data_IF_677030276592
#
_entry.id   IF_677030276592
#
_cell.length_a   1.000
_cell.length_b   1.000
_cell.length_c   1.000
_cell.angle_alpha   90.00
_cell.angle_beta   90.00
_cell.angle_gamma   90.00
#
_symmetry.space_group_name_H-M   'P 1'
#
loop_
_entity.id
_entity.type
_entity.pdbx_description
1 polymer ?
#
# COMPACT_ATOMS: atom_id res chain seq x y z
N UNK A 1 -59.52 36.95 -39.27
CA UNK A 1 -58.91 35.91 -39.09
C UNK A 1 -57.42 35.98 -38.90
N UNK A 2 -56.68 36.23 -38.09
CA UNK A 2 -54.88 36.45 -37.83
C UNK A 2 -54.54 34.97 -37.69
N UNK A 3 -53.72 34.39 -38.84
CA UNK A 3 -52.67 32.94 -38.56
C UNK A 3 -51.44 33.93 -38.13
N UNK A 4 -51.28 33.42 -36.66
CA UNK A 4 -50.05 33.36 -36.36
C UNK A 4 -48.82 31.74 -36.54
N UNK A 5 -48.24 32.57 -37.64
CA UNK A 5 -47.03 31.29 -37.62
C UNK A 5 -45.92 31.07 -37.00
N UNK A 6 -45.91 29.81 -36.30
CA UNK A 6 -44.98 29.59 -35.67
C UNK A 6 -44.05 28.74 -36.21
N UNK A 7 -42.58 29.39 -35.55
CA UNK A 7 -41.66 29.38 -36.32
C UNK A 7 -40.74 28.24 -35.17
N UNK A 8 -40.69 27.05 -35.49
CA UNK A 8 -39.88 25.89 -35.11
C UNK A 8 -38.11 26.62 -35.11
N UNK A 9 -37.67 26.69 -34.56
CA UNK A 9 -36.32 26.92 -34.34
C UNK A 9 -35.88 25.71 -34.12
N UNK A 10 -35.13 24.82 -35.08
CA UNK A 10 -34.24 23.48 -34.91
C UNK A 10 -33.51 23.74 -34.65
N UNK A 11 -32.57 24.04 -33.46
CA UNK A 11 -31.44 24.08 -32.78
C UNK A 11 -30.71 22.83 -33.41
N UNK A 12 -29.32 23.11 -34.78
CA UNK A 12 -28.79 21.88 -34.68
C UNK A 12 -27.68 22.32 -34.01
N UNK A 13 -28.12 20.84 -33.22
CA UNK A 13 -26.35 20.15 -32.22
C UNK A 13 -26.01 19.82 -33.68
N UNK A 14 -24.83 20.66 -34.02
CA UNK A 14 -23.57 20.70 -34.49
C UNK A 14 -22.98 19.09 -33.79
N UNK A 15 -23.14 18.06 -33.91
CA UNK A 15 -22.67 16.70 -33.21
C UNK A 15 -20.84 16.92 -33.90
N UNK A 16 -19.63 17.19 -32.71
CA UNK A 16 -18.50 17.30 -32.19
C UNK A 16 -18.06 15.53 -32.61
N UNK A 17 -17.57 15.31 -33.58
CA UNK A 17 -16.98 13.87 -33.94
C UNK A 17 -16.02 13.61 -33.54
N UNK A 18 -15.64 13.61 -32.30
CA UNK A 18 -14.68 13.70 -31.55
C UNK A 18 -13.75 12.27 -31.97
N UNK A 19 -12.11 12.59 -31.89
CA UNK A 19 -11.60 11.69 -31.89
C UNK A 19 -11.55 10.13 -31.12
N UNK A 20 -11.56 8.75 -31.70
CA UNK A 20 -11.01 7.90 -30.98
C UNK A 20 -10.75 7.72 -29.45
N UNK A 21 -9.61 8.26 -29.64
CA UNK A 21 -8.50 9.03 -28.51
C UNK A 21 -9.60 9.56 -26.95
N UNK A 22 -10.11 10.78 -27.59
CA UNK A 22 -10.86 11.56 -27.38
C UNK A 22 -12.12 10.90 -26.83
N UNK A 23 -13.01 10.34 -27.55
CA UNK A 23 -13.86 9.44 -26.82
C UNK A 23 -13.46 8.78 -25.67
N UNK A 24 -12.43 7.93 -25.69
CA UNK A 24 -12.01 6.78 -24.54
C UNK A 24 -11.57 8.01 -23.80
N UNK A 25 -11.34 9.05 -23.49
CA UNK A 25 -10.97 10.21 -22.70
C UNK A 25 -11.97 10.24 -21.87
N UNK A 26 -13.09 10.68 -22.45
CA UNK A 26 -14.31 10.85 -22.09
C UNK A 26 -15.16 9.74 -21.24
N UNK A 27 -15.21 8.58 -22.05
CA UNK A 27 -15.69 7.31 -21.60
C UNK A 27 -14.87 7.14 -19.85
N UNK A 28 -13.92 7.53 -20.00
CA UNK A 28 -12.42 7.16 -18.78
C UNK A 28 -13.66 7.68 -17.22
N UNK A 29 -13.31 9.15 -17.94
CA UNK A 29 -14.30 10.62 -17.02
C UNK A 29 -15.71 9.73 -16.73
N UNK A 30 -16.17 10.09 -17.44
CA UNK A 30 -17.76 9.32 -17.08
C UNK A 30 -17.62 8.21 -15.89
N UNK A 31 -17.16 7.17 -16.10
CA UNK A 31 -17.04 5.85 -15.52
C UNK A 31 -15.99 6.25 -14.31
N UNK A 32 -15.11 6.85 -13.77
CA UNK A 32 -14.92 7.52 -12.97
C UNK A 32 -16.06 8.23 -11.87
N UNK A 33 -16.48 8.77 -12.59
CA UNK A 33 -17.17 10.30 -11.74
C UNK A 33 -18.57 9.22 -11.74
N UNK A 34 -19.31 8.30 -12.47
CA UNK A 34 -20.80 7.64 -12.02
C UNK A 34 -20.20 6.71 -10.98
N UNK A 35 -19.18 5.84 -11.17
CA UNK A 35 -18.40 5.22 -10.64
C UNK A 35 -18.46 5.72 -9.14
N UNK A 36 -18.00 6.68 -8.52
CA UNK A 36 -17.86 7.25 -7.73
C UNK A 36 -19.13 7.59 -6.75
N UNK A 37 -20.35 8.33 -7.99
CA UNK A 37 -21.34 8.80 -7.48
C UNK A 37 -22.20 7.38 -7.14
N UNK A 38 -22.12 6.53 -7.28
CA UNK A 38 -22.93 5.14 -6.90
C UNK A 38 -22.28 4.34 -6.54
N UNK A 39 -20.93 4.23 -6.31
CA UNK A 39 -20.46 2.90 -5.58
C UNK A 39 -20.23 3.62 -3.62
N UNK A 40 -19.18 5.18 -3.69
CA UNK A 40 -18.90 5.19 -2.84
C UNK A 40 -20.24 5.07 -1.50
N UNK A 41 -19.63 4.54 -0.23
CA UNK A 41 -20.23 4.49 0.92
C UNK A 41 -21.09 5.74 1.65
N UNK A 42 -20.40 6.73 1.11
CA UNK A 42 -21.19 8.08 1.13
C UNK A 42 -22.14 8.73 0.05
N UNK A 43 -23.67 8.47 0.73
CA UNK A 43 -24.52 9.47 -0.85
C UNK A 43 -23.64 10.62 -1.13
N UNK A 44 -23.21 11.30 -0.11
CA UNK A 44 -22.79 12.58 -1.03
C UNK A 44 -20.98 12.03 -0.75
N UNK A 45 -20.21 12.09 -1.66
CA UNK A 45 -18.91 10.91 -1.90
C UNK A 45 -17.76 12.51 -1.27
N UNK A 46 -17.32 12.12 0.06
CA UNK A 46 -16.64 13.32 0.65
C UNK A 46 -17.41 13.82 1.41
N UNK A 47 -18.78 14.24 1.46
CA UNK A 47 -19.86 15.45 1.85
C UNK A 47 -19.48 16.60 1.01
N UNK A 48 -18.88 16.07 -0.37
CA UNK A 48 -19.26 17.39 -1.50
C UNK A 48 -20.75 17.19 -2.72
N UNK A 49 -20.67 18.01 -3.46
CA UNK A 49 -21.65 18.18 -4.91
C UNK A 49 -21.18 17.72 -5.52
N UNK A 50 -20.98 16.46 -5.76
CA UNK A 50 -20.68 15.57 -6.86
C UNK A 50 -20.70 15.99 -7.89
N UNK A 51 -22.55 16.67 -8.04
CA UNK A 51 -22.47 16.85 -9.43
C UNK A 51 -22.00 18.62 -9.84
N UNK A 52 -21.72 19.43 -8.89
CA UNK A 52 -20.63 20.29 -9.19
C UNK A 52 -19.37 19.93 -9.48
N UNK A 53 -18.06 18.94 -8.99
CA UNK A 53 -17.49 18.07 -9.28
C UNK A 53 -17.36 18.08 -11.21
N UNK A 54 -18.48 17.34 -11.42
CA UNK A 54 -18.99 16.90 -12.95
C UNK A 54 -18.65 18.37 -13.23
N UNK A 55 -19.59 18.90 -13.48
CA UNK A 55 -19.08 20.42 -14.20
C UNK A 55 -18.38 20.90 -14.20
N UNK A 56 -17.59 21.01 -12.95
CA UNK A 56 -16.35 21.70 -13.02
C UNK A 56 -15.21 21.12 -13.40
N UNK A 57 -14.87 19.71 -13.57
CA UNK A 57 -14.01 18.88 -14.52
C UNK A 57 -14.18 18.25 -15.95
N UNK A 58 -15.64 17.93 -16.25
CA UNK A 58 -15.91 17.59 -17.61
C UNK A 58 -15.11 18.51 -18.65
N UNK A 59 -15.33 20.14 -18.70
CA UNK A 59 -15.17 20.57 -19.95
C UNK A 59 -13.05 20.80 -19.57
N UNK A 60 -12.50 20.86 -18.96
CA UNK A 60 -11.22 20.03 -18.66
C UNK A 60 -10.72 19.15 -19.67
N UNK A 61 -11.82 18.09 -19.54
CA UNK A 61 -11.71 16.30 -19.96
C UNK A 61 -11.12 17.00 -21.54
N UNK A 62 -12.63 17.59 -22.15
CA UNK A 62 -13.08 17.98 -23.66
C UNK A 62 -11.80 18.66 -23.57
N UNK A 63 -10.94 19.57 -23.53
CA UNK A 63 -9.93 20.46 -24.05
C UNK A 63 -8.65 19.67 -23.31
N UNK A 64 -8.31 18.49 -22.94
CA UNK A 64 -7.13 17.28 -22.77
C UNK A 64 -6.42 17.31 -24.09
N UNK A 65 -5.12 17.06 -24.15
CA UNK A 65 -4.84 17.06 -25.53
C UNK A 65 -4.27 16.00 -25.35
N UNK A 66 -3.82 15.16 -24.26
CA UNK A 66 -3.41 13.63 -24.35
C UNK A 66 -4.07 13.18 -22.86
N UNK A 67 -3.67 11.76 -23.05
CA UNK A 67 -4.42 10.90 -22.05
C UNK A 67 -3.24 10.93 -20.31
N UNK A 68 -2.53 11.24 -20.58
CA UNK A 68 -1.26 11.90 -19.72
C UNK A 68 -2.16 13.06 -18.69
N UNK A 69 -2.43 14.36 -19.60
CA UNK A 69 -3.35 15.07 -19.33
C UNK A 69 -4.68 14.67 -18.91
N UNK A 70 -5.68 14.25 -18.91
CA UNK A 70 -6.81 13.64 -18.84
C UNK A 70 -7.01 12.45 -17.35
N UNK A 71 -5.64 12.11 -17.65
CA UNK A 71 -5.55 11.15 -16.34
C UNK A 71 -4.98 12.25 -15.02
N UNK A 72 -4.38 13.04 -15.24
CA UNK A 72 -3.94 14.33 -14.03
C UNK A 72 -5.36 14.83 -13.89
N UNK A 73 -6.06 14.96 -14.35
CA UNK A 73 -7.83 15.77 -14.43
C UNK A 73 -8.27 14.73 -13.72
N UNK A 74 -7.71 13.80 -14.07
CA UNK A 74 -9.44 12.58 -12.98
C UNK A 74 -8.65 12.15 -12.00
N UNK A 75 -7.15 12.36 -11.49
CA UNK A 75 -6.89 12.21 -10.40
C UNK A 75 -6.94 13.19 -9.35
N UNK A 76 -6.88 15.11 -9.80
CA UNK A 76 -7.59 16.19 -8.95
C UNK A 76 -8.72 15.87 -8.64
N UNK A 77 -9.76 15.57 -9.79
CA UNK A 77 -10.90 15.60 -9.18
C UNK A 77 -10.91 14.03 -8.38
N UNK A 78 -10.57 13.36 -7.62
CA UNK A 78 -10.49 12.42 -7.23
C UNK A 78 -9.96 12.69 -6.00
N UNK A 79 -8.91 13.52 -5.93
CA UNK A 79 -8.35 14.20 -4.65
C UNK A 79 -8.89 15.21 -4.14
N UNK A 80 -10.34 15.89 -4.38
CA UNK A 80 -11.33 16.50 -4.04
C UNK A 80 -11.87 15.81 -2.66
N UNK A 81 -12.16 14.30 -3.15
CA UNK A 81 -12.57 13.50 -1.60
C UNK A 81 -11.63 13.77 -0.41
N UNK A 82 -10.01 13.89 -0.52
CA UNK A 82 -9.33 14.09 0.45
C UNK A 82 -9.26 12.46 1.32
N UNK A 83 -9.48 11.72 0.63
CA UNK A 83 -9.72 10.40 1.28
C UNK A 83 -8.85 9.81 0.77
N UNK A 84 -8.25 8.05 1.05
CA UNK A 84 -7.07 7.20 0.81
C UNK A 84 -7.65 6.12 -0.85
N UNK A 85 -7.33 5.25 -1.05
CA UNK A 85 -7.93 3.92 -2.19
C UNK A 85 -8.33 4.83 -3.21
N UNK A 86 -8.24 5.94 -3.43
CA UNK A 86 -8.73 6.25 -4.95
C UNK A 86 -7.27 7.46 -6.15
N UNK A 87 -7.45 6.42 -6.98
CA UNK A 87 -6.24 6.46 -7.73
C UNK A 87 -6.80 5.45 -9.08
N UNK A 88 -5.85 6.47 -10.02
CA UNK A 88 -5.85 6.06 -11.34
C UNK A 88 -4.33 5.34 -11.74
N UNK A 89 -4.34 4.14 -12.45
CA UNK A 89 -2.65 3.49 -12.36
C UNK A 89 -2.73 3.53 -14.24
N UNK A 90 -1.47 4.05 -14.31
CA UNK A 90 -1.46 3.57 -15.90
C UNK A 90 -1.40 2.07 -16.19
N UNK A 91 -2.09 2.16 -17.65
CA UNK A 91 -2.39 1.07 -18.52
C UNK A 91 -0.60 0.10 -18.60
N UNK A 92 0.37 0.93 -18.58
CA UNK A 92 1.48 0.25 -18.41
C UNK A 92 1.78 -0.73 -17.62
N UNK A 93 1.46 -0.67 -16.48
CA UNK A 93 1.57 -1.60 -15.42
C UNK A 93 1.23 -2.77 -15.21
N UNK A 94 0.26 -2.83 -16.51
CA UNK A 94 -0.34 -4.43 -16.31
C UNK A 94 0.30 -5.37 -17.48
N UNK A 95 1.00 -4.46 -18.60
CA UNK A 95 1.83 -5.02 -19.37
C UNK A 95 2.78 -5.73 -19.31
N UNK A 96 3.67 -5.26 -18.16
CA UNK A 96 5.34 -5.52 -17.74
C UNK A 96 5.32 -7.12 -17.22
N UNK A 97 3.86 -7.62 -17.41
CA UNK A 97 3.77 -9.00 -17.14
C UNK A 97 3.71 -10.26 -17.59
N UNK A 98 3.09 -10.04 -18.70
CA UNK A 98 3.09 -10.58 -19.86
C UNK A 98 4.28 -11.56 -20.59
N UNK A 99 5.20 -10.94 -20.42
CA UNK A 99 6.86 -11.44 -20.77
C UNK A 99 7.41 -10.56 -22.37
N UNK A 100 8.22 -10.55 -21.90
CA UNK A 100 9.39 -9.69 -22.70
C UNK A 100 10.42 -8.11 -22.06
N UNK A 101 9.53 -7.71 -21.25
CA UNK A 101 9.75 -6.14 -20.90
C UNK A 101 9.99 -6.75 -19.54
N UNK A 102 11.07 -6.62 -18.58
CA UNK A 102 11.37 -7.14 -17.76
C UNK A 102 11.12 -6.19 -16.53
N UNK A 103 10.15 -6.99 -15.86
CA UNK A 103 9.40 -6.03 -14.74
C UNK A 103 10.20 -5.54 -13.60
N UNK A 104 9.81 -4.96 -12.44
CA UNK A 104 10.43 -4.14 -11.92
C UNK A 104 12.03 -4.67 -11.35
N UNK A 105 13.03 -4.41 -11.70
CA UNK A 105 14.74 -4.66 -11.19
C UNK A 105 14.87 -3.92 -10.02
N UNK A 106 15.37 -4.52 -8.65
CA UNK A 106 15.75 -4.08 -7.61
C UNK A 106 17.44 -4.20 -7.60
N UNK A 107 18.01 -3.01 -7.15
CA UNK A 107 19.40 -3.67 -6.61
C UNK A 107 19.60 -4.44 -5.16
N UNK A 108 18.54 -4.84 -4.90
CA UNK A 108 17.92 -5.49 -3.59
C UNK A 108 18.25 -4.84 -1.91
N UNK A 109 18.09 -3.56 -2.13
CA UNK A 109 18.00 -3.07 -0.74
C UNK A 109 16.46 -2.69 -0.51
N UNK A 110 16.32 -2.66 1.04
CA UNK A 110 15.23 -1.96 1.49
C UNK A 110 15.46 -0.60 1.88
N UNK A 111 14.57 0.49 2.03
CA UNK A 111 14.11 1.92 2.34
C UNK A 111 13.47 2.02 3.53
N UNK A 112 14.04 3.16 3.79
CA UNK A 112 12.86 3.71 4.99
C UNK A 112 13.26 5.64 5.22
N UNK A 113 12.68 6.22 5.24
CA UNK A 113 12.74 7.77 5.30
C UNK A 113 12.55 7.53 7.02
N UNK A 114 14.21 7.49 7.46
CA UNK A 114 14.05 7.86 8.75
C UNK A 114 14.67 9.73 9.24
N UNK A 115 13.94 10.33 9.49
CA UNK A 115 14.33 11.99 9.82
C UNK A 115 14.97 12.56 8.98
N UNK A 116 14.25 12.36 7.83
CA UNK A 116 14.41 12.89 6.28
C UNK A 116 15.32 12.15 5.11
N UNK A 117 16.36 11.25 5.66
CA UNK A 117 16.95 10.94 5.09
C UNK A 117 16.64 9.18 4.78
N UNK A 118 16.59 8.80 3.58
CA UNK A 118 16.57 7.37 2.59
C UNK A 118 17.50 6.17 3.36
N UNK A 119 17.53 5.46 4.51
CA UNK A 119 18.17 4.68 5.21
C UNK A 119 17.96 3.24 4.56
N UNK A 120 18.79 2.81 4.28
CA UNK A 120 18.94 1.31 4.29
C UNK A 120 18.64 0.53 5.64
N UNK A 121 17.47 -0.06 5.29
CA UNK A 121 16.52 -0.78 6.35
C UNK A 121 16.73 -2.40 6.17
N UNK A 122 16.71 -3.02 5.24
CA UNK A 122 17.13 -3.95 4.79
C UNK A 122 18.23 -4.38 3.12
N UNK A 123 18.43 -5.17 3.34
CA UNK A 123 19.66 -6.37 2.30
C UNK A 123 19.08 -7.13 2.11
N UNK A 124 18.74 -7.98 0.58
CA UNK A 124 18.70 -8.86 0.38
C UNK A 124 19.66 -9.62 0.60
N UNK A 125 19.95 -10.78 0.33
CA UNK A 125 21.08 -12.16 1.00
C UNK A 125 21.46 -12.16 -0.89
N UNK A 126 23.04 -12.10 -1.04
CA UNK A 126 23.58 -12.10 -2.36
C UNK A 126 22.96 -11.02 -3.44
N UNK A 127 21.84 -10.30 -3.02
CA UNK A 127 21.90 -8.85 -3.64
C UNK A 127 23.58 -7.99 -4.68
N UNK A 128 22.76 -7.44 -5.18
CA UNK A 128 23.57 -6.84 -5.89
C UNK A 128 24.58 -6.02 -5.22
N UNK A 129 23.59 -4.77 -4.64
CA UNK A 129 23.87 -4.32 -3.22
C UNK A 129 25.06 -5.12 -2.17
N UNK A 130 24.16 -6.04 -1.55
CA UNK A 130 25.35 -7.03 -0.92
C UNK A 130 26.67 -7.01 -1.06
N UNK A 131 26.47 -7.54 -1.93
CA UNK A 131 27.95 -7.99 -2.93
C UNK A 131 28.98 -6.81 -3.19
N UNK A 132 28.10 -5.48 -3.26
CA UNK A 132 28.68 -4.04 -3.12
C UNK A 132 29.75 -3.47 -2.20
N UNK A 133 28.79 -4.39 -0.91
CA UNK A 133 29.28 -3.53 0.28
C UNK A 133 28.60 -2.74 1.20
N UNK A 134 27.38 -2.34 0.34
CA UNK A 134 26.57 -1.78 1.15
C UNK A 134 26.07 -2.65 2.51
N UNK A 135 25.60 -2.04 3.30
CA UNK A 135 25.34 -1.83 5.10
C UNK A 135 23.88 -1.37 5.13
N UNK A 136 23.22 -1.75 6.41
CA UNK A 136 22.32 -1.49 7.09
C UNK A 136 22.46 -0.15 7.67
N UNK A 137 21.85 0.64 7.85
CA UNK A 137 22.01 2.30 8.56
C UNK A 137 22.90 3.18 7.15
N UNK A 138 23.32 2.87 5.94
CA UNK A 138 23.68 3.60 5.38
C UNK A 138 22.69 4.45 4.47
N UNK A 139 22.95 5.85 4.38
CA UNK A 139 22.23 6.77 3.62
C UNK A 139 22.27 6.73 1.63
N UNK A 140 21.14 6.69 1.38
CA UNK A 140 20.75 6.78 -0.05
C UNK A 140 20.77 8.36 -0.51
N UNK A 141 21.88 8.91 -0.93
CA UNK A 141 21.97 10.33 -1.22
C UNK A 141 21.16 10.79 -2.73
N UNK A 142 21.85 9.94 -3.44
CA UNK A 142 21.04 9.87 -4.94
C UNK A 142 21.22 8.64 -5.60
N UNK A 143 20.25 8.79 -6.99
CA UNK A 143 20.03 7.58 -7.85
C UNK A 143 20.51 8.37 -9.23
N UNK A 144 20.72 7.69 -10.44
CA UNK A 144 21.06 8.15 -11.21
C UNK A 144 21.62 9.54 -11.40
N UNK A 145 22.40 10.20 -10.68
CA UNK A 145 23.09 11.83 -10.46
C UNK A 145 21.86 12.44 -10.09
N UNK A 146 20.47 11.89 -9.56
CA UNK A 146 19.41 12.81 -8.48
C UNK A 146 19.60 12.77 -7.77
N UNK A 147 19.43 13.52 -6.91
CA UNK A 147 19.48 14.19 -5.26
C UNK A 147 17.81 13.72 -4.62
N UNK A 148 17.94 12.56 -3.76
CA UNK A 148 16.45 12.40 -3.10
C UNK A 148 16.33 13.47 -2.01
N UNK A 149 17.33 14.11 -1.51
CA UNK A 149 16.38 15.03 -0.32
C UNK A 149 15.50 16.34 -0.97
N UNK A 150 15.67 16.49 -1.83
CA UNK A 150 14.58 17.34 -2.42
C UNK A 150 13.06 17.38 -2.67
N UNK A 151 12.74 15.95 -3.10
CA UNK A 151 11.91 14.98 -3.63
C UNK A 151 11.30 14.85 -2.49
N UNK A 152 11.87 14.31 -0.81
CA UNK A 152 11.50 14.12 0.15
C UNK A 152 11.00 15.06 1.00
N UNK A 153 11.53 16.48 0.47
CA UNK A 153 10.70 17.58 0.92
C UNK A 153 10.05 18.45 0.76
N UNK A 154 9.81 17.97 -0.78
CA UNK A 154 8.41 18.79 -1.36
C UNK A 154 7.74 17.47 -1.01
N UNK A 155 7.45 16.40 -1.32
CA UNK A 155 6.93 15.68 -0.63
C UNK A 155 5.79 15.62 1.16
N UNK A 156 6.75 15.77 1.83
CA UNK A 156 6.71 16.29 3.23
C UNK A 156 5.91 17.61 3.69
N UNK A 157 6.38 18.54 2.63
CA UNK A 157 5.83 19.85 2.59
C UNK A 157 4.10 19.97 2.49
N UNK A 158 3.99 18.38 1.65
CA UNK A 158 2.01 18.40 1.47
C UNK A 158 1.87 17.72 2.42
N UNK A 159 0.62 18.47 3.46
CA UNK A 159 -0.08 17.74 4.83
C UNK A 159 -1.32 16.62 4.10
N UNK A 160 -1.15 16.43 3.19
CA UNK A 160 -2.11 15.27 2.37
C UNK A 160 -1.13 13.61 1.97
N UNK A 161 0.15 14.14 2.10
CA UNK A 161 0.86 13.14 1.99
C UNK A 161 1.33 12.18 2.79
N UNK A 162 0.86 11.18 2.84
CA UNK A 162 1.02 9.78 3.98
C UNK A 162 2.17 9.35 4.05
N UNK A 163 3.11 8.40 4.56
CA UNK A 163 4.11 8.25 4.97
C UNK A 163 4.70 6.95 3.58
N UNK A 164 3.68 6.13 3.14
CA UNK A 164 3.67 5.09 2.24
C UNK A 164 4.08 5.43 0.52
N UNK A 165 3.16 7.19 0.88
CA UNK A 165 3.51 7.53 -0.18
C UNK A 165 4.83 7.86 -0.88
N UNK A 166 5.40 8.43 -0.10
CA UNK A 166 6.65 8.83 0.15
C UNK A 166 7.97 7.72 0.39
N UNK A 167 7.44 6.68 0.73
CA UNK A 167 8.24 5.35 0.58
C UNK A 167 8.00 4.89 -0.91
N UNK A 168 6.97 4.66 -1.65
CA UNK A 168 6.51 4.66 -3.27
C UNK A 168 7.38 5.68 -4.01
N UNK A 169 7.39 7.01 -3.60
CA UNK A 169 8.00 7.65 -4.67
C UNK A 169 9.55 7.39 -4.51
N UNK A 170 10.17 7.16 -3.56
CA UNK A 170 11.46 6.62 -3.06
C UNK A 170 11.72 5.33 -3.93
N UNK A 171 10.92 4.42 -3.60
CA UNK A 171 11.19 3.00 -4.11
C UNK A 171 10.93 3.36 -5.71
N UNK A 172 10.50 4.15 -5.87
CA UNK A 172 10.37 3.82 -7.99
C UNK A 172 11.48 4.83 -7.85
N UNK A 173 12.65 5.15 -7.66
CA UNK A 173 13.87 5.95 -7.94
C UNK A 173 14.83 4.87 -7.60
N UNK A 174 14.61 3.86 -7.00
CA UNK A 174 15.65 2.73 -7.03
C UNK A 174 15.33 1.49 -7.43
N UNK A 175 14.36 1.54 -8.26
CA UNK A 175 14.39 0.28 -9.17
C UNK A 175 14.02 0.75 -10.82
N UNK A 176 13.96 0.05 -11.72
CA UNK A 176 14.32 0.32 -12.86
C UNK A 176 14.29 -1.14 -13.47
N UNK A 177 14.21 -1.44 -14.57
CA UNK A 177 14.19 -2.61 -15.84
C UNK A 177 15.12 -3.64 -15.65
N UNK A 178 15.00 -5.07 -15.23
CA UNK A 178 15.65 -5.89 -14.42
C UNK A 178 16.78 -5.87 -16.08
N UNK A 179 18.32 -6.62 -15.17
CA UNK A 179 19.22 -6.40 -16.27
C UNK A 179 20.13 -4.94 -16.29
N UNK A 180 19.46 -3.62 -16.06
CA UNK A 180 20.19 -2.62 -16.32
C UNK A 180 20.70 -2.48 -14.85
N UNK A 181 21.15 -1.28 -14.82
CA UNK A 181 22.41 -0.83 -13.78
C UNK A 181 21.78 0.45 -13.04
N UNK A 182 21.81 0.21 -11.73
CA UNK A 182 21.94 1.91 -11.19
C UNK A 182 22.80 2.64 -10.43
N UNK A 183 23.29 3.93 -10.47
CA UNK A 183 23.89 4.47 -9.82
C UNK A 183 23.49 4.97 -8.57
N UNK A 184 24.08 4.45 -7.28
CA UNK A 184 23.24 4.74 -6.25
C UNK A 184 24.85 5.63 -5.47
N UNK A 185 24.72 7.21 -4.97
CA UNK A 185 25.45 7.43 -3.84
C UNK A 185 24.94 6.78 -2.71
N UNK A 186 26.28 6.73 -1.36
CA UNK A 186 25.53 6.35 0.32
C UNK A 186 26.33 7.20 0.46
N UNK A 187 26.38 7.44 1.78
CA UNK A 187 26.79 8.11 2.70
C UNK A 187 27.04 6.95 3.73
N UNK A 188 28.02 6.31 3.72
CA UNK A 188 28.47 5.33 4.67
C UNK A 188 28.49 5.36 6.07
N UNK A 189 28.99 4.47 6.78
CA UNK A 189 28.56 4.36 8.58
C UNK A 189 29.55 5.38 9.00
N UNK A 190 31.09 5.83 8.49
CA UNK A 190 31.70 6.77 8.58
C UNK A 190 31.48 8.21 8.17
N UNK A 191 30.24 8.87 7.80
CA UNK A 191 29.98 9.78 6.81
C UNK A 191 30.44 9.99 5.99
N UNK A 192 31.30 8.76 5.22
CA UNK A 192 32.01 9.46 3.84
C UNK A 192 30.77 9.03 2.67
N UNK A 193 31.05 9.93 1.37
CA UNK A 193 29.85 9.44 0.28
C UNK A 193 30.62 8.13 -0.53
N UNK A 194 30.20 7.33 -0.58
CA UNK A 194 30.51 6.04 -1.78
C UNK A 194 29.15 5.73 -2.56
N UNK A 195 30.04 6.28 -3.82
CA UNK A 195 29.40 5.58 -4.83
C UNK A 195 29.22 3.80 -5.65
N UNK A 196 28.09 3.46 -5.93
CA UNK A 196 28.18 2.37 -6.09
C UNK A 196 27.39 1.82 -7.40
N UNK A 197 27.69 1.36 -8.37
CA UNK A 197 26.90 0.76 -9.64
C UNK A 197 26.71 -0.31 -9.42
N UNK A 198 25.02 -0.59 -9.32
CA UNK A 198 24.56 -2.11 -9.05
C UNK A 198 23.57 -2.32 -9.95
N UNK A 199 23.94 -3.65 -10.47
CA UNK A 199 22.78 -4.81 -10.96
C UNK A 199 20.89 -4.56 -10.26
N UNK A 200 20.34 -4.31 -11.48
CA UNK A 200 19.23 -4.45 -10.84
C UNK A 200 18.64 -5.95 -11.70
N UNK A 201 18.16 -6.91 -10.34
CA UNK A 201 17.83 -7.93 -10.60
C UNK A 201 16.34 -8.15 -9.88
N UNK A 202 15.44 -9.40 -10.41
CA UNK A 202 14.04 -9.57 -10.41
C UNK A 202 13.98 -9.08 -8.31
N UNK A 203 13.13 -8.32 -8.42
CA UNK A 203 12.74 -8.21 -7.36
C UNK A 203 12.14 -9.43 -6.52
N UNK A 204 12.79 -9.27 -5.13
CA UNK A 204 12.24 -10.64 -4.02
C UNK A 204 10.94 -10.64 -4.27
N UNK A 205 10.72 -12.55 -4.65
CA UNK A 205 9.39 -12.94 -4.30
C UNK A 205 8.57 -13.61 -5.52
N UNK A 206 7.80 -13.94 -5.66
CA UNK A 206 6.84 -14.27 -6.54
C UNK A 206 5.92 -13.80 -7.13
N UNK A 207 5.85 -13.35 -8.51
CA UNK A 207 4.74 -12.82 -9.10
C UNK A 207 3.03 -13.16 -8.56
N UNK A 208 2.31 -12.63 -8.20
CA UNK A 208 0.57 -12.95 -7.72
C UNK A 208 0.46 -11.95 -8.20
N UNK A 209 -1.28 -12.61 -9.01
CA UNK A 209 -2.39 -11.74 -9.57
C UNK A 209 -3.32 -11.80 -8.46
N UNK A 210 -4.35 -11.03 -8.69
CA UNK A 210 -5.90 -11.13 -7.96
C UNK A 210 -6.26 -10.71 -8.46
N UNK A 211 -7.47 -10.77 -9.01
CA UNK A 211 -8.66 -9.82 -10.05
C UNK A 211 -8.06 -9.14 -10.71
N UNK A 212 -8.25 -7.86 -10.66
CA UNK A 212 -8.10 -6.23 -11.64
C UNK A 212 -6.40 -6.20 -10.99
N UNK A 213 -5.93 -6.52 -10.26
CA UNK A 213 -5.19 -5.67 -9.40
C UNK A 213 -3.70 -5.69 -10.44
N UNK A 214 -2.66 -4.97 -10.59
CA UNK A 214 -1.56 -5.08 -11.48
C UNK A 214 -0.34 -6.30 -10.38
N UNK A 215 0.68 -7.33 -11.35
CA UNK A 215 0.73 -8.47 -10.90
C UNK A 215 1.68 -7.44 -10.00
N UNK A 216 2.09 -8.46 -8.87
CA UNK A 216 2.63 -7.74 -7.66
C UNK A 216 3.87 -8.66 -6.89
N UNK A 217 5.24 -8.72 -6.93
CA UNK A 217 6.04 -10.09 -6.51
C UNK A 217 5.99 -9.99 -5.37
N UNK A 218 5.13 -10.99 -4.15
CA UNK A 218 4.94 -11.61 -3.12
C UNK A 218 6.09 -12.68 -2.41
N UNK A 219 6.52 -12.46 -1.30
CA UNK A 219 7.69 -13.11 -0.61
C UNK A 219 6.78 -13.19 1.07
N UNK A 220 7.56 -14.31 1.08
CA UNK A 220 6.98 -14.17 2.57
C UNK A 220 8.63 -15.46 3.11
N UNK A 221 8.69 -15.17 4.67
CA UNK A 221 9.61 -15.10 5.23
C UNK A 221 9.69 -15.55 6.76
N UNK A 222 9.70 -16.67 7.06
CA UNK A 222 9.93 -17.63 8.40
C UNK A 222 11.22 -18.09 8.93
N UNK A 223 11.58 -17.55 10.04
CA UNK A 223 13.06 -18.04 10.88
C UNK A 223 12.39 -17.62 12.71
N UNK A 224 13.47 -18.38 13.67
CA UNK A 224 13.95 -17.92 15.05
C UNK A 224 14.41 -17.61 15.76
N UNK A 225 14.02 -16.22 16.28
CA UNK A 225 15.65 -15.77 17.25
C UNK A 225 15.36 -16.42 18.42
N UNK A 226 16.38 -17.46 18.62
CA UNK A 226 15.90 -18.23 19.97
C UNK A 226 14.68 -19.24 19.46
N UNK A 227 13.62 -18.86 20.76
CA UNK A 227 12.64 -19.61 20.83
C UNK A 227 11.50 -18.94 20.45
N UNK A 228 11.45 -18.04 19.72
CA UNK A 228 10.71 -16.80 19.37
C UNK A 228 10.42 -16.76 18.12
N UNK A 229 9.36 -17.33 17.58
CA UNK A 229 8.85 -17.09 15.78
C UNK A 229 9.04 -16.34 15.31
N UNK A 230 9.03 -16.24 13.98
CA UNK A 230 9.46 -14.63 13.14
C UNK A 230 8.61 -14.84 11.65
N UNK A 231 7.87 -14.13 11.53
CA UNK A 231 7.17 -14.08 10.62
C UNK A 231 7.18 -12.89 9.43
N UNK A 232 6.98 -13.07 8.48
CA UNK A 232 7.23 -11.32 7.42
C UNK A 232 6.69 -11.90 6.13
N UNK A 233 6.20 -10.68 6.00
CA UNK A 233 5.40 -11.02 4.14
C UNK A 233 5.27 -9.08 4.00
N UNK A 234 5.54 -9.25 2.83
CA UNK A 234 5.35 -7.73 2.22
C UNK A 234 4.05 -7.26 1.72
N UNK A 235 2.78 -8.44 2.04
CA UNK A 235 1.38 -8.22 0.75
C UNK A 235 0.46 -9.02 1.56
N UNK A 236 -0.52 -9.06 1.71
CA UNK A 236 -1.67 -9.85 1.79
C UNK A 236 -2.60 -9.79 0.30
N UNK A 237 -1.55 -10.59 -0.53
CA UNK A 237 -1.65 -11.48 -1.59
C UNK A 237 -1.15 -12.90 -1.91
N UNK A 238 -1.64 -13.47 -2.90
CA UNK A 238 -1.13 -15.18 -3.33
C UNK A 238 -1.44 -16.03 -2.27
N UNK A 239 -3.16 -15.72 -2.11
CA UNK A 239 -3.70 -16.18 -1.27
C UNK A 239 -3.67 -17.68 -0.66
N UNK A 240 -3.37 -18.85 -1.81
CA UNK A 240 -3.04 -19.70 -1.05
C UNK A 240 -1.24 -20.10 -0.74
N UNK A 241 -0.84 -19.23 -1.10
CA UNK A 241 0.95 -19.44 -0.74
C UNK A 241 1.33 -19.04 0.44
N UNK A 242 1.16 -17.56 0.56
CA UNK A 242 0.94 -16.69 1.70
C UNK A 242 0.16 -17.67 2.83
N UNK A 243 -0.78 -17.70 2.77
CA UNK A 243 -1.91 -18.55 4.14
C UNK A 243 -1.28 -19.83 4.47
N UNK A 244 -0.66 -21.13 3.26
CA UNK A 244 0.00 -21.82 3.57
C UNK A 244 0.83 -21.69 4.48
N UNK A 245 2.15 -21.18 4.07
CA UNK A 245 2.94 -20.67 5.17
C UNK A 245 2.77 -20.07 6.20
N UNK A 246 2.05 -19.26 6.20
CA UNK A 246 1.55 -18.64 7.55
C UNK A 246 1.11 -19.47 8.73
N UNK A 247 0.48 -20.61 7.91
CA UNK A 247 -0.44 -21.82 8.91
C UNK A 247 0.78 -22.48 9.22
N UNK A 248 1.81 -23.05 8.23
CA UNK A 248 2.86 -23.83 8.59
C UNK A 248 4.32 -23.34 9.77
N UNK A 249 4.27 -21.61 9.84
CA UNK A 249 4.62 -21.10 10.07
C UNK A 249 4.77 -21.13 12.15
N UNK A 250 3.27 -21.17 11.78
CA UNK A 250 2.54 -20.71 13.38
C UNK A 250 2.40 -22.54 13.69
N UNK A 251 2.32 -23.47 13.29
CA UNK A 251 2.04 -24.85 13.39
C UNK A 251 3.25 -25.33 14.09
N UNK A 252 4.68 -24.97 13.33
CA UNK A 252 6.09 -25.22 13.35
C UNK A 252 6.49 -24.35 14.78
N UNK A 253 5.43 -23.22 15.66
CA UNK A 253 6.09 -22.61 17.00
C UNK A 253 4.82 -22.78 17.81
N UNK A 254 4.37 -23.75 18.14
CA UNK A 254 3.44 -24.50 19.19
C UNK A 254 4.17 -24.36 20.35
N UNK A 255 5.69 -24.27 20.42
CA UNK A 255 6.61 -24.53 21.26
C UNK A 255 7.36 -23.46 21.52
N UNK A 256 6.86 -22.57 20.70
CA UNK A 256 7.24 -21.09 20.78
C UNK A 256 7.12 -19.95 21.72
N UNK A 257 7.59 -19.58 22.67
CA UNK A 257 7.77 -18.50 24.05
C UNK A 257 7.15 -17.16 22.91
N UNK A 258 6.51 -17.22 22.08
CA UNK A 258 6.33 -15.85 21.23
C UNK A 258 6.30 -15.90 20.05
N UNK A 259 5.19 -15.07 19.33
CA UNK A 259 5.08 -15.12 17.77
C UNK A 259 5.36 -13.15 17.25
N UNK A 260 6.20 -13.35 16.55
CA UNK A 260 6.35 -11.96 16.09
C UNK A 260 5.94 -12.04 14.34
N UNK A 261 5.37 -11.26 14.44
CA UNK A 261 4.61 -11.05 13.15
C UNK A 261 4.98 -9.52 12.61
N UNK A 262 6.00 -9.65 11.63
CA UNK A 262 6.21 -8.05 10.83
C UNK A 262 5.52 -7.94 9.75
N UNK A 263 4.99 -6.18 10.00
CA UNK A 263 4.09 -6.31 8.61
C UNK A 263 4.70 -4.74 8.60
N UNK A 264 6.07 -4.21 8.86
CA UNK A 264 6.60 -3.58 8.60
C UNK A 264 6.42 -3.12 6.86
N UNK A 265 5.76 -1.95 6.19
CA UNK A 265 6.07 -1.61 4.70
C UNK A 265 5.14 -2.62 3.91
N UNK A 266 4.50 -3.41 4.72
CA UNK A 266 3.53 -3.83 4.36
C UNK A 266 1.72 -2.88 3.50
N UNK A 267 1.97 -2.65 2.57
CA UNK A 267 0.65 -2.19 1.98
C UNK A 267 -1.01 -2.97 2.06
N UNK A 268 -0.71 -4.27 2.54
CA UNK A 268 -2.37 -4.38 2.86
C UNK A 268 -2.25 -5.37 1.46
N UNK A 269 -3.79 -5.52 1.05
CA UNK A 269 -4.54 -6.68 -0.07
C UNK A 269 -5.51 -7.08 0.45
N UNK A 270 -5.92 -8.09 0.51
CA UNK A 270 -7.20 -8.86 -0.10
C UNK A 270 -7.55 -9.33 1.78
N UNK A 271 -8.40 -8.54 2.02
CA UNK A 271 -8.93 -8.50 4.09
C UNK A 271 -9.68 -9.95 4.01
N UNK A 272 -9.85 -10.36 3.13
CA UNK A 272 -10.45 -11.83 3.61
C UNK A 272 -9.10 -12.78 4.22
N UNK A 273 -7.92 -12.39 3.88
CA UNK A 273 -6.61 -13.07 4.44
C UNK A 273 -6.49 -12.94 6.31
N UNK A 274 -6.69 -11.34 6.07
CA UNK A 274 -6.36 -11.26 7.77
C UNK A 274 -7.45 -12.19 8.66
N UNK A 275 -8.67 -12.17 8.11
CA UNK A 275 -9.74 -12.36 8.58
C UNK A 275 -8.90 -14.46 8.71
N UNK A 276 -8.44 -15.12 7.94
CA UNK A 276 -8.05 -16.33 7.64
C UNK A 276 -7.15 -16.57 8.46
N UNK A 277 -6.02 -15.12 8.47
CA UNK A 277 -4.65 -15.40 9.53
C UNK A 277 -4.75 -15.47 10.84
N UNK A 278 -5.58 -14.46 11.32
CA UNK A 278 -6.28 -14.37 12.54
C UNK A 278 -6.91 -15.67 13.43
N UNK A 279 -7.44 -16.52 12.54
CA UNK A 279 -8.07 -17.74 12.84
C UNK A 279 -7.09 -18.46 13.70
N UNK A 280 -5.48 -18.72 13.50
CA UNK A 280 -4.45 -19.10 13.64
C UNK A 280 -4.44 -18.54 15.37
N UNK A 281 -4.80 -17.96 15.31
CA UNK A 281 -4.51 -16.83 16.60
C UNK A 281 -5.12 -16.10 17.97
N UNK A 282 -6.51 -16.83 17.47
CA UNK A 282 -7.57 -16.90 18.41
C UNK A 282 -8.32 -18.29 18.34
N UNK A 283 -9.09 -17.92 19.66
CA UNK A 283 -8.96 -19.44 20.23
C UNK A 283 -11.08 -19.43 20.00
N UNK A 284 -11.49 -18.37 19.99
CA UNK A 284 -12.74 -18.07 20.23
C UNK A 284 -13.53 -17.63 19.12
N UNK A 285 -14.60 -18.52 18.84
CA UNK A 285 -15.08 -18.75 18.31
C UNK A 285 -16.29 -17.27 17.78
N UNK A 286 -16.91 -16.63 16.60
CA UNK A 286 -17.27 -15.08 16.19
C UNK A 286 -17.13 -13.86 17.19
N UNK A 287 -15.44 -13.78 17.26
CA UNK A 287 -14.44 -12.65 17.32
C UNK A 287 -14.79 -12.06 16.29
N UNK A 288 -14.17 -10.46 15.95
CA UNK A 288 -14.46 -10.08 14.60
C UNK A 288 -13.03 -9.30 14.53
N UNK A 289 -12.39 -8.58 13.68
CA UNK A 289 -11.32 -7.77 13.57
C UNK A 289 -12.05 -6.22 13.40
N UNK A 290 -13.53 -6.23 13.03
CA UNK A 290 -13.70 -5.52 12.95
C UNK A 290 -14.84 -4.97 11.74
N UNK A 291 -15.74 -4.24 11.15
CA UNK A 291 -17.25 -3.99 10.40
C UNK A 291 -16.74 -3.10 8.98
N UNK A 292 -17.01 -3.76 8.18
CA UNK A 292 -17.20 -2.88 6.66
C UNK A 292 -18.32 -2.29 6.85
N UNK A 293 -18.40 -0.88 6.33
CA UNK A 293 -20.01 -0.42 6.33
C UNK A 293 -19.44 0.58 4.63
N UNK A 294 -20.89 -0.29 3.98
CA UNK A 294 -20.49 0.08 2.81
C UNK A 294 -22.02 1.02 2.74
N UNK A 295 -22.47 1.20 1.02
CA UNK A 295 -23.75 2.44 1.25
C UNK A 295 -25.02 1.61 1.79
N UNK A 296 -25.37 0.29 1.26
CA UNK A 296 -26.50 -0.38 1.69
C UNK A 296 -26.10 -1.65 2.51
N UNK A 297 -25.01 -1.96 3.22
CA UNK A 297 -24.75 -3.23 3.28
C UNK A 297 -23.21 -2.62 4.67
N UNK A 298 -23.11 -3.75 5.17
CA UNK A 298 -22.85 -4.12 6.30
C UNK A 298 -21.81 -5.87 6.23
N UNK A 299 -20.50 -5.59 5.98
CA UNK A 299 -19.79 -7.50 6.55
C UNK A 299 -18.76 -7.34 7.65
N UNK A 300 -18.92 -7.75 8.66
CA UNK A 300 -18.16 -8.36 9.99
C UNK A 300 -16.69 -9.23 9.53
N UNK A 301 -16.13 -8.55 9.99
CA UNK A 301 -14.71 -9.34 9.29
C UNK A 301 -14.68 -10.04 10.51
N UNK A 302 -15.13 -11.62 10.47
CA UNK A 302 -15.77 -12.70 11.42
C UNK A 302 -14.26 -13.61 11.16
N UNK A 303 -13.74 -13.64 12.49
CA UNK A 303 -12.95 -14.73 12.72
C UNK A 303 -13.00 -16.49 13.41
N UNK A 304 -12.83 -17.06 12.34
CA UNK A 304 -13.10 -18.29 12.64
C UNK A 304 -11.60 -19.07 13.25
N UNK A 305 -11.69 -19.39 14.60
CA UNK A 305 -10.78 -20.63 14.49
C UNK A 305 -10.27 -21.45 13.91
N UNK A 306 -8.34 -21.95 13.50
CA UNK A 306 -8.38 -23.34 13.23
C UNK A 306 -8.14 -24.44 14.10
N UNK A 307 -7.84 -25.51 13.40
CA UNK A 307 -7.88 -26.56 14.47
C UNK A 307 -7.00 -26.44 15.49
N UNK A 308 -5.77 -25.86 14.94
CA UNK A 308 -4.45 -25.44 15.65
C UNK A 308 -4.55 -24.17 16.07
N UNK A 309 -4.21 -23.45 17.11
CA UNK A 309 -3.90 -21.97 17.65
C UNK A 309 -2.97 -21.78 18.44
N UNK A 310 -2.82 -20.85 17.73
CA UNK A 310 -0.89 -20.33 18.94
C UNK A 310 -1.62 -19.68 20.25
N UNK A 311 -1.29 -20.22 20.87
CA UNK A 311 -1.56 -19.85 22.72
C UNK A 311 -0.93 -18.64 22.99
N UNK A 312 0.53 -18.51 22.92
CA UNK A 312 1.32 -17.58 23.27
C UNK A 312 1.61 -16.04 22.87
N UNK A 313 2.37 -15.41 23.47
CA UNK A 313 1.87 -13.92 23.21
C UNK A 313 2.38 -13.32 21.71
N UNK A 314 1.60 -12.68 21.10
CA UNK A 314 1.98 -12.51 19.86
C UNK A 314 2.34 -10.64 19.87
N UNK A 315 3.72 -10.39 19.02
CA UNK A 315 4.12 -8.82 18.64
C UNK A 315 3.82 -8.70 17.29
N UNK A 316 3.51 -7.53 16.99
CA UNK A 316 3.10 -6.89 15.40
C UNK A 316 4.21 -6.15 15.36
N UNK A 317 4.73 -6.08 14.45
CA UNK A 317 5.51 -4.67 13.95
C UNK A 317 4.73 -4.23 13.10
N UNK A 318 4.96 -2.78 13.37
CA UNK A 318 4.49 -1.98 12.45
C UNK A 318 5.37 -0.66 11.96
N UNK A 319 5.07 0.21 11.18
CA UNK A 319 5.47 1.48 10.99
C UNK A 319 5.00 2.03 9.82
N UNK A 320 5.14 3.75 9.36
CA UNK A 320 3.92 4.29 8.37
C UNK A 320 4.05 3.55 6.89
N UNK A 321 4.62 2.49 6.43
CA UNK A 321 4.14 1.70 5.22
C UNK A 321 3.22 0.24 5.59
N UNK A 322 3.06 0.12 6.65
CA UNK A 322 2.00 -0.87 7.00
C UNK A 322 0.26 0.46 6.69
N UNK A 323 -0.42 -0.45 5.93
CA UNK A 323 -1.50 0.09 5.38
C UNK A 323 -2.88 -0.76 5.04
N UNK A 324 -4.14 -0.51 4.90
CA UNK A 324 -5.44 -1.05 4.86
C UNK A 324 -5.05 -2.88 5.69
N UNK A 325 -5.58 -3.42 4.81
CA UNK A 325 -5.40 -4.57 5.52
C UNK A 325 -4.20 -5.10 6.54
N UNK A 326 -3.42 -5.09 6.70
CA UNK A 326 -1.95 -5.00 7.93
C UNK A 326 -2.59 -3.82 9.06
N UNK A 327 -3.77 -2.66 8.50
CA UNK A 327 -4.07 -2.04 9.77
C UNK A 327 -5.17 -2.39 10.36
N UNK A 328 -5.83 -3.41 9.75
CA UNK A 328 -6.97 -4.14 10.13
C UNK A 328 -6.80 -5.25 10.35
N UNK A 329 -5.69 -6.10 10.30
CA UNK A 329 -5.05 -6.91 11.05
C UNK A 329 -4.90 -6.60 12.45
N UNK A 330 -3.80 -5.13 12.84
CA UNK A 330 -2.96 -4.94 13.53
C UNK A 330 -4.05 -4.81 14.67
N UNK A 331 -4.54 -3.81 14.70
CA UNK A 331 -5.87 -2.84 15.44
C UNK A 331 -7.23 -3.75 15.80
N UNK A 332 -7.74 -4.60 14.89
CA UNK A 332 -8.57 -5.52 15.12
C UNK A 332 -7.90 -6.65 16.19
N UNK A 333 -7.02 -7.75 16.29
CA UNK A 333 -5.83 -8.06 17.12
C UNK A 333 -5.79 -7.70 18.74
N UNK A 334 -4.91 -6.29 18.22
CA UNK A 334 -4.95 -5.35 19.54
C UNK A 334 -6.28 -5.03 20.38
N UNK A 335 -7.37 -4.79 19.58
CA UNK A 335 -8.49 -4.57 20.23
C UNK A 335 -8.96 -5.82 20.99
N UNK A 336 -9.01 -6.94 20.38
CA UNK A 336 -9.25 -8.07 21.07
C UNK A 336 -8.19 -8.80 21.97
N UNK A 337 -7.13 -7.70 22.67
CA UNK A 337 -6.03 -7.98 23.37
C UNK A 337 -5.40 -9.16 23.10
N UNK A 338 -5.25 -10.02 21.79
CA UNK A 338 -4.80 -11.23 21.31
C UNK A 338 -3.67 -10.68 20.83
N UNK A 339 -2.71 -9.56 20.42
CA UNK A 339 -1.64 -8.91 20.11
C UNK A 339 -1.12 -7.79 20.71
N UNK A 340 -0.13 -7.52 21.19
CA UNK A 340 0.94 -5.93 21.27
C UNK A 340 1.40 -5.61 20.04
N UNK A 341 0.95 -4.40 19.26
CA UNK A 341 1.81 -3.60 18.74
C UNK A 341 2.74 -2.72 19.01
N UNK A 342 3.94 -3.32 18.54
CA UNK A 342 5.22 -2.08 18.24
C UNK A 342 5.46 -1.44 17.03
N UNK A 343 6.38 -0.46 17.75
CA UNK A 343 7.11 0.23 15.98
C UNK A 343 6.32 1.90 16.21
N UNK A 344 6.38 2.38 15.15
CA UNK A 344 5.66 3.89 14.64
C UNK A 344 3.79 3.51 14.16
N UNK A 345 3.38 4.96 14.50
CA UNK A 345 1.90 4.89 13.66
C UNK A 345 1.86 4.63 11.92
N UNK A 346 0.62 3.75 11.33
CA UNK A 346 1.11 3.18 10.32
C UNK A 346 0.22 4.36 9.69
N UNK A 347 -0.10 3.82 8.04
CA UNK A 347 -0.30 4.75 6.81
C UNK A 347 -1.83 6.03 7.12
N UNK A 348 -2.05 5.46 7.72
CA UNK A 348 -3.66 5.58 8.15
C UNK A 348 -4.25 5.77 6.92
N UNK A 349 -4.42 4.65 6.14
CA UNK A 349 -4.71 4.49 4.69
C UNK A 349 -5.56 2.97 4.58
N UNK A 350 -6.61 2.78 5.24
CA UNK A 350 -7.23 1.99 5.61
C UNK A 350 -8.99 1.92 4.74
N UNK A 351 -9.32 2.13 3.83
CA UNK A 351 -10.79 2.34 2.75
C UNK A 351 -10.74 0.87 2.28
N UNK A 352 -11.80 0.08 2.29
CA UNK A 352 -11.59 -1.59 1.62
C UNK A 352 -11.72 -0.77 0.35
N UNK A 353 -11.40 -0.87 -1.09
CA UNK A 353 -11.41 -0.20 -2.59
C UNK A 353 -11.37 -1.59 -3.19
N UNK A 354 -11.97 -1.36 -4.85
CA UNK A 354 -12.05 -2.50 -5.79
C UNK A 354 -11.05 -1.53 -6.99
N UNK A 355 -10.55 -2.12 -7.67
CA UNK A 355 -9.81 -2.10 -8.71
C UNK A 355 -10.62 -2.77 -10.29
N UNK A 356 -11.04 -1.42 -11.00
CA UNK A 356 -11.81 -1.76 -12.26
C UNK A 356 -10.16 -1.22 -13.36
N UNK A 357 -11.29 -2.08 -14.89
CA UNK A 357 -9.95 -1.50 -15.87
C UNK A 357 -11.28 -0.09 -16.51
N UNK A 358 -10.61 1.25 -16.74
CA UNK A 358 -10.93 2.08 -17.78
C UNK A 358 -11.28 1.61 -18.90
N UNK A 359 -12.02 2.81 -20.11
CA UNK A 359 -11.89 2.06 -21.03
C UNK A 359 -10.63 2.67 -21.91
N UNK A 360 -9.65 3.30 -21.34
CA UNK A 360 -8.80 3.57 -21.90
C UNK A 360 -7.46 2.16 -21.47
N UNK A 361 -7.95 1.59 -21.38
CA UNK A 361 -6.93 0.78 -20.24
C UNK A 361 -6.02 1.16 -18.86
N UNK A 362 -6.38 2.13 -18.38
CA UNK A 362 -5.85 2.36 -17.13
C UNK A 362 -6.40 1.32 -15.73
N UNK A 363 -5.85 1.14 -14.77
CA UNK A 363 -6.57 0.87 -13.92
C UNK A 363 -7.21 2.01 -13.11
N UNK A 364 -8.11 1.55 -12.19
CA UNK A 364 -8.85 2.44 -11.22
C UNK A 364 -9.39 2.03 -10.21
N UNK A 365 -8.58 2.52 -9.25
CA UNK A 365 -8.73 1.93 -7.62
C UNK A 365 -9.84 3.42 -7.02
N UNK A 366 -11.23 2.65 -6.36
CA UNK A 366 -12.01 3.01 -5.68
C UNK A 366 -12.46 2.85 -4.37
N UNK A 367 -12.62 3.20 -3.11
CA UNK A 367 -13.02 3.17 -1.81
C UNK A 367 -14.65 2.92 -2.20
N UNK A 368 -15.02 1.72 -1.80
CA UNK A 368 -16.74 1.18 -1.44
C UNK A 368 -16.78 1.16 -0.25
N UNK A 369 -16.51 1.42 0.77
CA UNK A 369 -17.09 1.16 2.43
C UNK A 369 -16.28 2.11 2.59
N UNK A 370 -16.07 2.07 4.06
CA UNK A 370 -15.09 2.53 5.33
C UNK A 370 -14.94 1.79 6.30
N UNK A 371 -14.22 1.67 6.95
CA UNK A 371 -13.95 0.36 7.95
C UNK A 371 -14.10 0.67 9.46
N UNK A 372 -14.60 0.18 10.38
CA UNK A 372 -14.29 -0.07 11.69
C UNK A 372 -14.00 -0.95 12.77
N UNK A 373 -13.04 -0.72 13.44
CA UNK A 373 -12.33 -1.89 14.36
C UNK A 373 -13.21 -2.18 15.31
N UNK A 374 -13.03 -3.58 15.66
CA UNK A 374 -14.24 -3.95 17.21
C UNK A 374 -14.01 -3.09 17.90
N UNK A 375 -13.06 -2.27 18.12
CA UNK A 375 -13.11 -1.14 19.65
C UNK A 375 -13.41 -0.06 18.83
N UNK A 376 -14.15 0.00 17.88
CA UNK A 376 -14.81 1.35 17.33
C UNK A 376 -14.08 2.25 17.07
N UNK A 377 -13.09 2.25 16.16
CA UNK A 377 -11.92 3.23 15.49
C UNK A 377 -11.89 3.07 14.25
N UNK A 378 -12.75 4.03 13.69
CA UNK A 378 -12.51 4.58 12.15
C UNK A 378 -10.35 4.49 11.90
N UNK A 379 -10.12 3.76 10.76
CA UNK A 379 -8.92 3.37 10.60
C UNK A 379 -8.55 4.72 9.63
N UNK A 380 -9.17 4.72 9.10
CA UNK A 380 -8.92 6.28 7.32
C UNK A 380 -8.88 7.14 8.63
N UNK A 381 -7.51 8.00 8.00
CA UNK A 381 -7.07 9.13 8.19
C UNK A 381 -6.22 9.36 9.49
N UNK A 382 -6.29 8.29 10.74
CA UNK A 382 -6.28 8.05 11.98
C UNK A 382 -5.20 6.56 11.84
N UNK A 383 -5.42 5.34 11.66
CA UNK A 383 -4.17 4.45 11.62
C UNK A 383 -4.34 3.44 12.48
N UNK A 384 -3.23 2.86 12.92
CA UNK A 384 -2.63 2.18 14.28
C UNK A 384 -1.54 2.72 15.12
N UNK A 385 -1.96 3.08 16.13
CA UNK A 385 -1.18 3.68 17.14
C UNK A 385 -0.57 2.35 17.95
N UNK A 386 0.62 2.53 17.98
CA UNK A 386 1.32 0.92 18.52
C UNK A 386 1.27 1.67 20.06
N UNK A 387 1.61 -0.29 20.78
CA UNK A 387 0.88 0.13 22.48
C UNK A 387 2.37 -0.04 22.61
N UNK A 388 3.38 0.27 22.28
CA UNK A 388 4.94 0.47 21.97
C UNK A 388 5.60 1.12 21.17
N UNK A 389 5.42 2.64 21.28
CA UNK A 389 6.43 3.66 20.13
C UNK A 389 7.61 3.13 20.65
N UNK A 390 8.18 2.53 19.08
CA UNK A 390 10.00 2.31 18.79
C UNK A 390 10.03 2.88 16.96
N UNK A 391 11.25 3.82 17.38
CA UNK A 391 11.97 3.97 16.11
C UNK A 391 13.28 3.14 15.70
N UNK A 392 12.74 2.59 14.47
CA UNK A 392 14.42 2.76 14.11
C UNK A 392 15.17 3.75 14.02
N UNK A 393 15.99 3.87 13.80
CA UNK A 393 17.51 5.20 14.19
C UNK A 393 18.65 4.38 13.13
N UNK A 394 18.86 5.08 12.56
CA UNK A 394 20.42 5.16 11.66
C UNK A 394 21.41 4.62 12.44
N UNK A 395 21.82 5.39 13.46
CA UNK A 395 22.78 4.63 14.47
C UNK A 395 22.78 3.07 15.04
N UNK A 396 21.36 2.85 15.61
CA UNK A 396 21.01 1.61 15.76
C UNK A 396 21.50 0.34 14.69
N UNK A 397 20.76 0.50 13.54
CA UNK A 397 20.79 0.00 12.56
C UNK A 397 22.70 -0.37 11.96
N UNK A 398 23.66 0.93 11.78
CA UNK A 398 24.83 0.63 12.32
C UNK A 398 25.69 -0.03 12.97
N UNK A 399 24.97 -0.27 14.01
CA UNK A 399 25.36 -0.76 15.63
C UNK A 399 24.62 -2.60 15.14
N UNK A 400 23.75 -2.77 14.00
CA UNK A 400 23.28 -4.40 13.96
C UNK A 400 22.20 -4.28 14.78
N UNK A 401 21.40 -3.57 15.36
CA UNK A 401 20.41 -3.10 16.01
C UNK A 401 18.96 -2.86 15.24
N UNK A 402 17.94 -3.67 15.30
CA UNK A 402 16.58 -3.50 14.96
C UNK A 402 15.49 -3.46 16.09
N UNK A 403 15.88 -2.05 16.81
CA UNK A 403 15.33 -1.19 17.98
C UNK A 403 13.95 -2.07 18.00
N UNK A 404 12.89 -2.00 16.85
CA UNK A 404 11.21 -2.42 16.67
C UNK A 404 11.52 -4.14 17.08
N UNK A 405 11.90 -4.50 16.89
CA UNK A 405 12.32 -5.73 16.84
C UNK A 405 12.48 -6.56 18.01
N UNK A 406 14.16 -5.49 18.82
CA UNK A 406 14.78 -5.99 19.76
C UNK A 406 13.27 -6.01 20.92
N UNK A 407 12.53 -4.81 20.83
CA UNK A 407 11.20 -4.35 21.91
C UNK A 407 10.42 -5.30 22.10
N UNK A 408 10.16 -5.46 20.90
CA UNK A 408 9.23 -7.04 20.60
C UNK A 408 9.38 -8.35 21.65
N UNK A 409 11.00 -8.54 21.17
CA UNK A 409 11.71 -9.91 21.70
C UNK A 409 12.04 -9.84 23.21
N UNK A 410 12.25 -8.24 23.76
CA UNK A 410 12.47 -8.25 24.88
C UNK A 410 10.97 -8.42 25.59
N UNK A 411 9.92 -7.91 25.22
CA UNK A 411 8.50 -8.14 25.73
C UNK A 411 8.33 -9.48 25.69
N UNK A 412 8.05 -10.67 24.74
CA UNK A 412 8.09 -11.86 24.82
C UNK A 412 8.78 -12.39 25.97
N UNK A 413 9.80 -12.63 26.29
CA UNK A 413 11.00 -12.68 27.25
C UNK A 413 10.13 -12.74 28.82
N UNK A 414 10.03 -11.45 28.57
CA UNK A 414 8.89 -11.07 29.92
C UNK A 414 8.19 -11.47 30.19
N UNK A 415 7.65 -11.90 29.94
CA UNK A 415 5.79 -12.85 28.95
C UNK A 415 5.89 -14.32 29.77
N UNK A 416 7.36 -14.85 29.77
CA UNK A 416 7.88 -16.36 30.13
C UNK A 416 7.00 -16.52 31.99
#
# INVERSE_FOLDING_TARGET
MRFLGFWLATAALFGQSFTPEKQSQIASFEKVWTTIRDKHWQKNPGGLDWQAIHAEFYPRILNAKSDDEAVAIMREMLGRLKQTHFGIFPAAVYNDVEGEGGGDGSPGIETRVLDGQVVVTGLEPASSAARAGVKLGWVVLSANGKPLAPVIQKLKSDPGIHELALERAVHSRLTGMVGGTIQLVFLDGANREVARDLELTPERGQAARFGNLPPMNVFFESKKFGNTGYVRFNMFLDLVRVMSNFGDAVGSCTQCDGLIIDLRGNPGGIGGMAMGMAGWLVDKPNQRLGTMYMRDATLNFVINPRAEVFAGPVAILVDGGSASTSEIFAEGLKDLGRARVFGTKTAAAALPSIFERLPNGDGFQYATANYISEGGKALEGIGVTPDVEVKLTREGLLAGHDAVLDAALEWIRKKK
#
